data_IF_135394522207
#
_entry.id   IF_135394522207
#
_cell.length_a   1.000
_cell.length_b   1.000
_cell.length_c   1.000
_cell.angle_alpha   90.00
_cell.angle_beta   90.00
_cell.angle_gamma   90.00
#
_symmetry.space_group_name_H-M   'P 1'
#
loop_
_entity.id
_entity.type
_entity.pdbx_description
1 polymer ?
#
# COMPACT_ATOMS: atom_id res chain seq x y z
N UNK A 1 -16.37 8.53 -4.42
CA UNK A 1 -16.34 7.30 -3.21
C UNK A 1 -15.16 7.25 -2.72
N UNK A 2 -14.65 7.99 -1.35
CA UNK A 2 -13.55 7.38 -0.52
C UNK A 2 -14.14 5.87 0.36
N UNK A 3 -12.48 5.12 0.23
CA UNK A 3 -12.59 4.31 1.73
C UNK A 3 -13.03 4.82 2.89
N UNK A 4 -13.42 4.78 3.35
CA UNK A 4 -14.24 5.46 4.66
C UNK A 4 -13.88 4.53 6.05
N UNK A 5 -14.45 3.04 5.66
CA UNK A 5 -14.29 2.46 6.56
C UNK A 5 -12.87 1.53 7.30
N UNK A 6 -12.78 1.41 8.14
CA UNK A 6 -11.45 1.07 8.42
C UNK A 6 -11.20 0.22 10.01
N UNK A 7 -10.59 -1.19 10.01
CA UNK A 7 -9.52 -1.53 9.11
C UNK A 7 -10.18 -1.80 7.75
N UNK A 8 -9.75 -1.91 6.80
CA UNK A 8 -9.77 -2.29 4.99
C UNK A 8 -9.38 -3.74 4.79
N UNK A 9 -9.67 -4.84 3.98
CA UNK A 9 -9.21 -5.64 3.58
C UNK A 9 -9.83 -5.91 2.28
N UNK A 10 -8.17 -5.61 1.49
CA UNK A 10 -8.18 -5.46 -0.35
C UNK A 10 -7.49 -6.60 -0.47
N UNK A 11 -7.75 -7.35 -1.61
CA UNK A 11 -7.66 -8.20 -2.26
C UNK A 11 -6.81 -7.49 -3.81
N UNK A 12 -5.22 -7.66 -3.57
CA UNK A 12 -4.57 -7.20 -4.63
C UNK A 12 -4.53 -7.76 -5.85
N UNK A 13 -5.31 -6.88 -7.24
CA UNK A 13 -5.29 -7.31 -8.21
C UNK A 13 -4.66 -7.11 -9.08
N UNK A 14 -3.43 -6.59 -9.14
CA UNK A 14 -2.16 -6.14 -9.39
C UNK A 14 -1.21 -5.37 -9.10
N UNK A 15 -0.05 -6.03 -9.43
CA UNK A 15 1.06 -5.57 -8.69
C UNK A 15 2.08 -4.90 -9.67
N UNK A 16 2.30 -3.38 -10.13
CA UNK A 16 3.39 -2.95 -11.27
C UNK A 16 4.67 -2.50 -9.56
N UNK A 17 5.53 -2.57 -10.46
CA UNK A 17 6.71 -1.92 -10.07
C UNK A 17 7.54 -1.48 -11.01
N UNK A 18 8.42 -0.30 -10.41
CA UNK A 18 9.10 0.70 -11.36
C UNK A 18 10.40 1.35 -10.35
N UNK A 19 11.58 1.51 -11.39
CA UNK A 19 12.80 2.17 -10.59
C UNK A 19 12.45 4.32 -10.86
N UNK A 20 12.56 4.73 -10.51
CA UNK A 20 12.69 6.13 -10.35
C UNK A 20 13.61 6.76 -11.18
N UNK A 21 14.16 8.14 -11.73
CA UNK A 21 15.01 8.69 -12.03
C UNK A 21 16.49 8.35 -11.13
N UNK A 22 15.96 8.39 -10.10
CA UNK A 22 16.51 8.43 -8.89
C UNK A 22 17.48 7.06 -8.00
N UNK A 23 16.75 6.28 -9.15
CA UNK A 23 16.94 4.59 -8.80
C UNK A 23 16.15 3.86 -7.72
N UNK A 24 15.48 5.12 -7.08
CA UNK A 24 14.45 4.27 -5.87
C UNK A 24 13.96 3.10 -6.44
N UNK A 25 13.49 2.26 -5.69
CA UNK A 25 12.19 1.15 -6.38
C UNK A 25 11.00 1.65 -5.53
N UNK A 26 9.65 1.54 -6.78
CA UNK A 26 8.93 1.88 -6.41
C UNK A 26 7.77 0.95 -6.51
N UNK A 27 6.53 0.54 -5.69
CA UNK A 27 5.60 -0.49 -5.77
C UNK A 27 4.66 -0.15 -5.71
N UNK A 28 3.44 -0.63 -6.66
CA UNK A 28 2.12 -0.25 -6.93
C UNK A 28 1.22 -1.01 -6.83
N UNK A 29 0.08 -1.17 -6.08
CA UNK A 29 -0.71 -2.09 -6.10
C UNK A 29 -1.95 -1.97 -6.52
N UNK A 30 -3.00 -2.51 -7.16
CA UNK A 30 -3.85 -2.00 -7.55
C UNK A 30 -5.07 -3.17 -6.91
N UNK A 31 -6.62 -2.86 -6.28
CA UNK A 31 -7.49 -2.99 -5.58
C UNK A 31 -8.39 -2.84 -6.40
N UNK A 32 -9.61 -3.74 -6.68
CA UNK A 32 -11.49 -3.34 -6.96
C UNK A 32 -11.97 -3.17 -5.71
N UNK A 33 -12.61 -1.90 -5.39
CA UNK A 33 -13.73 -2.36 -4.13
C UNK A 33 -14.94 -1.03 -4.50
N UNK A 34 -16.12 -1.25 -4.54
CA UNK A 34 -17.15 -1.10 -4.77
C UNK A 34 -17.21 -1.03 -6.21
N UNK A 35 -17.07 -1.51 -6.77
CA UNK A 35 -17.11 -1.35 -8.68
C UNK A 35 -15.50 -0.57 -8.84
N UNK A 36 -14.63 -0.05 -8.02
CA UNK A 36 -13.88 1.07 -8.74
C UNK A 36 -12.58 0.50 -8.48
N UNK A 37 -12.00 0.54 -9.45
CA UNK A 37 -10.16 0.05 -9.32
C UNK A 37 -9.48 1.56 -8.67
N UNK A 38 -8.69 0.76 -7.44
CA UNK A 38 -7.73 2.00 -6.61
C UNK A 38 -6.48 1.31 -7.16
N UNK A 39 -5.80 2.48 -7.04
CA UNK A 39 -4.17 2.67 -6.95
C UNK A 39 -3.35 2.88 -5.95
N UNK A 40 -2.59 1.89 -5.48
CA UNK A 40 -1.90 2.31 -3.98
C UNK A 40 -0.42 2.03 -4.29
N UNK A 41 0.13 3.21 -3.97
CA UNK A 41 2.09 3.42 -4.05
C UNK A 41 2.57 3.07 -2.69
N UNK A 42 3.43 1.94 -2.65
CA UNK A 42 3.48 2.00 -1.36
C UNK A 42 4.95 2.29 -1.06
N UNK A 43 5.37 3.22 -0.32
CA UNK A 43 5.64 4.02 0.61
C UNK A 43 6.84 3.26 1.72
N UNK A 44 7.71 3.70 1.88
CA UNK A 44 9.11 3.05 2.52
C UNK A 44 8.68 2.15 3.63
N UNK A 45 7.77 3.02 4.44
CA UNK A 45 7.05 1.60 5.56
C UNK A 45 6.45 0.80 4.99
N UNK A 46 5.25 0.84 4.43
CA UNK A 46 4.72 -0.20 3.42
C UNK A 46 5.29 -1.07 2.96
N UNK A 47 6.43 -0.69 2.54
CA UNK A 47 7.57 -1.88 1.62
C UNK A 47 8.00 -2.46 2.51
N UNK A 48 8.47 -1.68 3.76
CA UNK A 48 9.04 -2.99 5.26
C UNK A 48 8.13 -3.47 5.29
N UNK A 49 6.72 -3.33 5.92
CA UNK A 49 6.03 -4.27 6.20
C UNK A 49 5.52 -5.50 5.21
N UNK A 50 5.22 -5.37 4.31
CA UNK A 50 5.55 -6.53 2.69
C UNK A 50 6.54 -7.25 3.29
N UNK A 51 7.95 -6.70 3.06
CA UNK A 51 8.86 -7.93 3.15
C UNK A 51 9.23 -8.28 4.77
N UNK A 52 8.69 -7.61 5.80
CA UNK A 52 8.50 -8.60 7.23
C UNK A 52 7.49 -9.29 6.90
N UNK A 53 6.46 -9.59 6.50
CA UNK A 53 5.43 -10.14 6.32
C UNK A 53 5.69 -11.99 5.41
N UNK A 54 7.26 -11.57 5.14
CA UNK A 54 8.13 -12.97 4.19
C UNK A 54 7.72 -12.76 2.38
N UNK A 55 6.96 -11.58 1.84
CA UNK A 55 7.11 -11.62 0.67
C UNK A 55 8.50 -11.44 0.39
N UNK A 56 9.04 -12.39 -0.25
CA UNK A 56 10.27 -12.38 -1.51
C UNK A 56 10.14 -11.69 -2.47
N UNK A 57 8.69 -11.36 -3.26
CA UNK A 57 8.63 -10.78 -4.41
C UNK A 57 7.57 -9.77 -4.53
N UNK A 58 7.71 -9.20 -5.39
CA UNK A 58 6.20 -8.07 -5.56
C UNK A 58 5.29 -9.23 -5.98
N UNK A 59 5.66 -9.94 -7.22
CA UNK A 59 4.67 -11.26 -7.52
C UNK A 59 3.95 -11.81 -6.15
N UNK A 60 4.29 -11.95 -5.62
CA UNK A 60 3.91 -13.09 -4.38
C UNK A 60 2.83 -12.07 -3.23
N UNK A 61 2.57 -10.75 -3.90
CA UNK A 61 1.82 -9.95 -3.35
C UNK A 61 0.60 -10.38 -4.10
N UNK A 62 0.59 -10.80 -5.18
CA UNK A 62 -1.09 -11.06 -6.18
C UNK A 62 -2.10 -11.72 -5.55
N UNK A 63 -3.54 -11.52 -5.56
CA UNK A 63 -3.88 -12.33 -5.10
C UNK A 63 -4.13 -12.19 -3.48
N UNK A 64 -2.89 -11.91 -2.62
CA UNK A 64 -2.62 -11.46 -1.05
C UNK A 64 -4.05 -10.89 -1.01
N UNK A 65 -4.43 -11.03 0.29
CA UNK A 65 -5.47 -9.89 1.43
C UNK A 65 -4.21 -8.99 2.03
N UNK A 66 -4.53 -7.69 1.62
CA UNK A 66 -4.13 -6.67 2.34
C UNK A 66 -4.54 -6.06 3.80
N UNK A 67 -4.16 -5.97 4.68
CA UNK A 67 -5.12 -4.84 5.90
C UNK A 67 -4.75 -3.66 5.82
N UNK A 68 -5.30 -2.79 5.68
CA UNK A 68 -5.26 -1.67 5.66
C UNK A 68 -5.84 -0.88 6.92
N UNK A 69 -5.19 -0.38 7.68
CA UNK A 69 -5.29 0.78 8.44
C UNK A 69 -5.32 1.88 8.47
N UNK A 70 -6.03 3.38 8.99
CA UNK A 70 -5.49 4.90 8.59
C UNK A 70 -5.11 5.47 9.78
N UNK A 71 -3.95 5.72 9.41
CA UNK A 71 -3.09 6.36 10.07
C UNK A 71 -2.87 7.79 10.45
N UNK A 72 -2.45 9.06 11.36
CA UNK A 72 -1.97 9.77 11.06
C UNK A 72 0.11 9.76 11.44
N UNK A 73 0.40 10.64 10.05
CA UNK A 73 1.57 10.83 9.93
C UNK A 73 1.65 12.29 9.54
N UNK A 74 3.07 12.05 10.23
CA UNK A 74 3.74 14.04 9.99
C UNK A 74 4.19 14.20 8.80
N UNK A 75 3.75 14.63 7.81
CA UNK A 75 4.83 15.30 6.45
C UNK A 75 5.67 16.07 6.88
N UNK A 76 7.10 15.18 6.04
CA UNK A 76 7.89 16.10 6.16
C UNK A 76 8.66 17.52 5.90
N UNK A 77 7.77 17.78 4.66
CA UNK A 77 7.45 18.70 3.92
C UNK A 77 6.82 19.78 4.11
N UNK A 78 5.81 19.50 5.07
CA UNK A 78 5.03 20.55 5.66
C UNK A 78 4.90 20.60 6.77
N UNK A 79 5.63 19.52 7.78
CA UNK A 79 5.42 19.08 8.79
C UNK A 79 4.06 19.07 9.76
N UNK A 80 3.20 19.04 8.66
CA UNK A 80 1.53 18.71 9.11
C UNK A 80 1.25 17.28 9.18
N UNK A 81 0.43 17.32 10.24
CA UNK A 81 -0.35 15.87 10.08
C UNK A 81 -1.18 15.42 9.24
N UNK A 82 -0.97 14.36 8.27
CA UNK A 82 -1.82 14.17 7.32
C UNK A 82 -2.66 12.57 7.62
N UNK A 83 -3.31 12.33 7.26
CA UNK A 83 -4.03 10.94 6.92
C UNK A 83 -3.12 10.23 5.89
N UNK A 84 -3.49 9.13 6.07
CA UNK A 84 -2.44 8.17 5.81
C UNK A 84 -2.60 6.21 5.79
N UNK A 85 -2.19 5.69 4.85
CA UNK A 85 -2.36 4.20 5.45
C UNK A 85 -1.55 3.39 5.25
N UNK A 86 -1.88 2.98 6.35
CA UNK A 86 -1.20 1.57 6.97
C UNK A 86 -0.77 0.18 6.25
N UNK A 87 0.18 -0.68 5.80
CA UNK A 87 -0.34 -2.31 6.22
C UNK A 87 0.41 -2.82 7.22
N UNK A 88 -0.93 -3.18 7.46
CA UNK A 88 -0.72 -4.07 8.96
C UNK A 88 -0.67 -5.26 9.05
N UNK A 89 -0.93 -5.80 7.66
CA UNK A 89 -1.32 -7.25 7.50
C UNK A 89 -1.06 -7.92 5.98
N UNK A 90 -0.48 -8.60 5.82
CA UNK A 90 -0.84 -9.77 4.17
C UNK A 90 -0.64 -11.15 4.85
N UNK A 91 -1.68 -11.38 3.61
CA UNK A 91 -2.13 -12.84 3.38
C UNK A 91 -2.45 -13.52 2.62
#
# INVERSE_FOLDING_TARGET
DMIDLFPVILVCNKVESYFDDEGDAHLIFEFGYKSKKWKFECNKTNQKAIKDAGIKSPKEVYMKKITFEKIKVRNPSTRQMVDSLSIVKVE
#
